data_IF_254609049414
#
_entry.id   IF_254609049414
#
_cell.length_a   1.000
_cell.length_b   1.000
_cell.length_c   1.000
_cell.angle_alpha   90.00
_cell.angle_beta   90.00
_cell.angle_gamma   90.00
#
_symmetry.space_group_name_H-M   'P 1'
#
loop_
_entity.id
_entity.type
_entity.pdbx_description
1 polymer ?
#
# COMPACT_ATOMS: atom_id res chain seq x y z
N UNK A 1 -12.57 -23.43 26.52
CA UNK A 1 -12.64 -23.43 24.96
C UNK A 1 -13.39 -22.38 24.07
N UNK A 2 -13.20 -21.39 23.26
CA UNK A 2 -13.66 -20.46 22.67
C UNK A 2 -14.09 -21.47 21.25
N UNK A 3 -15.68 -20.87 21.41
CA UNK A 3 -16.10 -21.53 20.02
C UNK A 3 -15.51 -21.05 18.55
N UNK A 4 -15.60 -21.94 17.80
CA UNK A 4 -14.92 -21.48 16.50
C UNK A 4 -15.79 -20.42 15.93
N UNK A 5 -15.57 -19.09 15.46
CA UNK A 5 -15.75 -18.05 15.19
C UNK A 5 -16.77 -18.01 13.52
N UNK A 6 -17.78 -18.72 13.77
CA UNK A 6 -18.01 -18.92 12.12
C UNK A 6 -17.97 -17.77 10.96
N UNK A 7 -17.39 -16.66 11.98
CA UNK A 7 -17.07 -15.72 10.84
C UNK A 7 -15.82 -15.14 10.69
N UNK A 8 -15.14 -15.74 11.14
CA UNK A 8 -13.42 -15.68 11.11
C UNK A 8 -12.68 -16.32 9.84
N UNK A 9 -13.81 -17.88 9.59
CA UNK A 9 -13.05 -18.03 8.02
C UNK A 9 -13.79 -17.32 7.41
N UNK A 10 -14.70 -16.33 7.20
CA UNK A 10 -15.28 -15.68 5.93
C UNK A 10 -14.64 -14.34 5.92
N UNK A 11 -14.07 -13.84 7.29
CA UNK A 11 -13.18 -12.20 7.36
C UNK A 11 -12.02 -12.84 7.00
N UNK A 12 -11.28 -13.66 6.83
CA UNK A 12 -9.95 -14.49 6.54
C UNK A 12 -10.24 -14.30 5.03
N UNK A 13 -10.64 -14.75 4.16
CA UNK A 13 -11.24 -14.85 2.78
C UNK A 13 -11.36 -13.36 2.32
N UNK A 14 -12.22 -12.57 3.12
CA UNK A 14 -12.33 -11.34 2.40
C UNK A 14 -11.09 -10.56 2.95
N UNK A 15 -10.31 -10.63 3.81
CA UNK A 15 -8.76 -9.59 4.26
C UNK A 15 -7.83 -10.35 2.89
N UNK A 16 -7.85 -11.48 2.41
CA UNK A 16 -6.89 -12.37 1.39
C UNK A 16 -7.56 -11.37 0.19
N UNK A 17 -8.66 -11.57 -0.36
CA UNK A 17 -9.05 -11.49 -1.48
C UNK A 17 -8.52 -10.09 -1.47
N UNK A 18 -8.92 -8.73 -0.41
CA UNK A 18 -8.58 -7.76 -0.49
C UNK A 18 -6.71 -7.30 -0.58
N UNK A 19 -6.51 -8.01 -0.25
CA UNK A 19 -4.68 -7.75 -0.01
C UNK A 19 -4.06 -8.00 -1.60
N UNK A 20 -4.44 -9.19 -1.92
CA UNK A 20 -4.43 -10.06 -3.47
C UNK A 20 -4.83 -8.65 -4.56
N UNK A 21 -6.08 -7.97 -4.22
CA UNK A 21 -6.51 -7.13 -5.08
C UNK A 21 -5.55 -5.64 -4.98
N UNK A 22 -5.13 -5.54 -3.83
CA UNK A 22 -4.07 -4.56 -3.88
C UNK A 22 -2.69 -4.85 -3.95
N UNK A 23 -2.27 -6.35 -4.30
CA UNK A 23 -1.23 -6.35 -5.39
C UNK A 23 -1.45 -6.05 -6.57
N UNK A 24 -1.92 -6.67 -7.14
CA UNK A 24 -2.51 -6.64 -8.15
C UNK A 24 -2.18 -5.47 -8.64
N UNK A 25 -3.40 -4.19 -8.41
CA UNK A 25 -3.53 -3.27 -8.33
C UNK A 25 -1.86 -2.69 -8.62
N UNK A 26 -0.94 -2.45 -7.30
CA UNK A 26 -0.35 -2.18 -7.06
C UNK A 26 1.25 -2.46 -8.14
N UNK A 27 1.64 -3.71 -8.63
CA UNK A 27 2.26 -4.39 -9.84
C UNK A 27 1.84 -3.85 -11.02
N UNK A 28 0.49 -3.27 -11.50
CA UNK A 28 -0.21 -2.69 -12.81
C UNK A 28 0.39 -1.60 -12.95
N UNK A 29 0.44 -0.71 -11.99
CA UNK A 29 0.93 0.68 -11.95
C UNK A 29 2.43 1.19 -11.72
N UNK A 30 3.21 0.12 -11.45
CA UNK A 30 4.94 0.57 -10.62
C UNK A 30 5.31 -0.35 -11.98
N UNK A 31 6.82 -0.55 -11.38
CA UNK A 31 7.61 -1.02 -11.95
C UNK A 31 8.18 -2.38 -10.81
N UNK A 32 7.23 -2.00 -9.80
CA UNK A 32 7.63 -3.54 -8.81
C UNK A 32 6.87 -4.83 -8.97
N UNK A 33 7.65 -5.74 -8.98
CA UNK A 33 6.68 -7.13 -8.83
C UNK A 33 6.10 -7.84 -7.45
N UNK A 34 5.32 -8.55 -7.94
CA UNK A 34 4.49 -8.50 -6.69
C UNK A 34 4.94 -8.92 -5.33
N UNK A 35 6.12 -9.88 -5.91
CA UNK A 35 6.74 -10.44 -4.34
C UNK A 35 7.82 -9.33 -3.60
N UNK A 36 7.92 -8.28 -4.74
CA UNK A 36 8.65 -7.02 -3.57
C UNK A 36 8.11 -6.35 -3.01
N UNK A 37 6.75 -6.35 -3.48
CA UNK A 37 5.38 -5.79 -2.73
C UNK A 37 4.93 -6.03 -1.48
N UNK A 38 4.98 -7.64 -1.66
CA UNK A 38 4.63 -7.81 -0.31
C UNK A 38 5.53 -8.37 0.69
N UNK A 39 7.05 -8.11 0.52
CA UNK A 39 8.20 -8.51 1.18
C UNK A 39 8.01 -6.74 2.24
N UNK A 40 8.09 -5.78 1.01
CA UNK A 40 8.55 -4.55 1.80
C UNK A 40 7.27 -4.04 2.79
N UNK A 41 6.08 -4.11 1.60
CA UNK A 41 4.53 -4.45 2.56
C UNK A 41 3.37 -4.95 2.79
N UNK A 42 4.17 -5.89 4.04
CA UNK A 42 3.33 -7.28 3.83
C UNK A 42 1.84 -6.53 4.78
N UNK A 43 2.11 -5.40 5.41
CA UNK A 43 0.34 -5.17 5.89
C UNK A 43 -0.58 -4.11 5.40
N UNK A 44 -1.28 -4.72 5.24
CA UNK A 44 -2.76 -4.36 4.19
C UNK A 44 -3.08 -2.73 4.46
N UNK A 45 -2.59 -2.24 5.38
CA UNK A 45 -2.63 -0.91 5.75
C UNK A 45 -1.32 -0.02 5.15
N UNK A 46 -0.52 -0.85 5.15
CA UNK A 46 0.76 0.09 4.29
C UNK A 46 0.56 -0.06 2.52
N UNK A 47 -0.07 -1.73 2.19
CA UNK A 47 -0.26 -1.27 0.61
C UNK A 47 -1.44 -0.24 0.52
N UNK A 48 -2.46 0.29 1.19
CA UNK A 48 -3.52 1.33 1.29
C UNK A 48 -2.40 2.59 1.26
N UNK A 49 -1.67 2.71 1.98
CA UNK A 49 -0.87 4.16 1.79
C UNK A 49 -0.11 4.39 0.87
N UNK A 50 0.37 3.32 0.34
CA UNK A 50 1.35 3.07 -1.16
C UNK A 50 0.04 3.27 -2.16
N UNK A 51 -0.93 3.03 -2.12
CA UNK A 51 -1.68 3.23 -3.39
C UNK A 51 -2.10 4.73 -3.70
N UNK A 52 -2.24 5.11 -2.03
CA UNK A 52 -2.80 6.84 -1.82
C UNK A 52 -1.61 8.05 -2.24
N UNK A 53 -0.13 6.90 -2.02
CA UNK A 53 1.20 7.59 -2.27
C UNK A 53 1.19 7.74 -3.82
N UNK A 54 0.82 6.84 -4.68
CA UNK A 54 1.03 6.36 -6.09
C UNK A 54 -0.27 7.25 -6.67
N UNK A 55 -1.16 7.57 -6.39
CA UNK A 55 -2.44 8.24 -7.11
C UNK A 55 -1.84 9.59 -6.67
N UNK A 56 -1.06 9.92 -5.49
CA UNK A 56 -0.85 11.19 -5.14
C UNK A 56 0.29 11.69 -6.25
N UNK A 57 1.42 10.89 -6.22
CA UNK A 57 1.86 11.47 -7.44
C UNK A 57 1.82 11.06 -8.88
N UNK A 58 0.77 10.04 -9.40
CA UNK A 58 0.52 10.05 -10.58
C UNK A 58 -0.60 11.02 -10.47
N UNK A 59 -1.14 12.13 -10.01
CA UNK A 59 -2.53 13.10 -9.89
C UNK A 59 -1.91 14.21 -11.14
N UNK A 60 -2.40 14.63 -12.15
CA UNK A 60 -2.56 15.63 -12.53
C UNK A 60 -1.84 17.16 -12.19
N UNK A 61 -1.81 17.19 -10.95
CA UNK A 61 -0.96 18.18 -10.22
C UNK A 61 -0.13 18.34 -10.86
N UNK A 62 0.74 19.83 -10.43
CA UNK A 62 1.78 20.30 -10.63
C UNK A 62 2.95 20.00 -9.65
N UNK A 63 4.23 19.52 -9.86
CA UNK A 63 5.08 19.05 -9.07
C UNK A 63 5.13 19.64 -7.81
N UNK A 64 4.81 20.63 -7.69
CA UNK A 64 4.93 22.09 -6.28
C UNK A 64 3.78 21.67 -5.75
N UNK A 65 2.64 21.15 -5.70
CA UNK A 65 1.38 21.00 -5.19
C UNK A 65 1.58 19.42 -4.62
N UNK A 66 2.24 18.59 -5.25
CA UNK A 66 2.29 17.27 -4.66
C UNK A 66 3.22 17.19 -3.75
N UNK A 67 4.46 18.16 -3.74
CA UNK A 67 5.47 18.41 -3.00
C UNK A 67 4.72 18.50 -1.57
N UNK A 68 4.01 19.93 -1.88
CA UNK A 68 2.77 20.30 -0.59
C UNK A 68 2.40 19.37 0.33
N UNK A 69 1.23 18.45 -0.78
CA UNK A 69 0.40 17.51 -0.08
C UNK A 69 1.54 16.39 0.36
N UNK A 70 2.86 15.83 0.16
CA UNK A 70 3.65 14.73 0.95
C UNK A 70 3.52 15.27 2.12
N UNK A 71 4.37 16.72 2.15
CA UNK A 71 4.80 17.54 3.08
C UNK A 71 3.70 17.07 4.44
N UNK A 72 2.40 17.70 3.67
CA UNK A 72 0.82 17.79 5.10
C UNK A 72 1.00 16.56 5.17
N UNK A 73 0.88 15.21 4.42
CA UNK A 73 0.91 14.32 4.87
C UNK A 73 2.05 12.77 5.22
N UNK A 74 3.37 13.89 5.35
CA UNK A 74 4.70 13.75 5.66
C UNK A 74 4.44 12.09 7.04
N UNK A 75 3.80 12.64 8.05
CA UNK A 75 3.58 11.56 9.15
C UNK A 75 3.18 10.22 8.59
N UNK A 76 2.48 9.96 7.16
CA UNK A 76 1.36 9.20 6.99
C UNK A 76 2.45 8.26 5.76
N UNK A 77 2.97 9.42 4.77
CA UNK A 77 3.85 8.76 3.36
C UNK A 77 5.14 8.35 4.34
N UNK A 78 5.69 9.17 5.36
CA UNK A 78 7.21 8.97 5.39
C UNK A 78 7.51 6.89 5.53
N UNK A 79 7.04 6.97 6.02
CA UNK A 79 7.32 5.40 6.61
C UNK A 79 7.27 4.31 5.30
N UNK A 80 6.43 4.39 4.39
CA UNK A 80 5.93 4.12 2.68
C UNK A 80 7.44 4.65 1.92
N UNK A 81 7.66 5.59 2.10
CA UNK A 81 8.88 6.52 1.34
C UNK A 81 10.50 5.84 1.25
N UNK A 82 10.26 5.58 2.89
CA UNK A 82 11.60 4.79 2.87
C UNK A 82 11.50 3.62 2.65
N UNK A 83 10.73 2.57 2.71
CA UNK A 83 10.26 1.42 2.46
C UNK A 83 10.99 1.57 0.83
N UNK A 84 9.98 2.34 0.05
CA UNK A 84 10.15 2.44 -1.54
C UNK A 84 11.40 2.71 -1.72
N UNK A 85 12.53 3.69 -0.49
CA UNK A 85 13.72 4.10 -0.59
C UNK A 85 15.23 2.98 -0.71
N UNK A 86 14.73 2.27 0.06
CA UNK A 86 15.45 0.80 0.44
C UNK A 86 15.23 -0.29 -1.16
N UNK A 87 14.25 -0.13 -1.92
CA UNK A 87 14.25 -0.99 -2.85
C UNK A 87 15.43 -0.36 -3.76
N UNK A 88 15.37 1.01 -3.99
CA UNK A 88 16.41 1.25 -5.07
C UNK A 88 17.64 1.74 -4.45
N UNK A 89 18.40 1.16 -3.17
CA UNK A 89 19.70 1.46 -2.72
C UNK A 89 19.89 -0.07 -2.53
#
# INVERSE_FOLDING_TARGET
>A
MAKPNKYAAAARRAQQQTDEEYQAIISGITRLKEEEIEELFPEKADKEKLLELIALVNSGTNDNQKVLKLKENSEKFGSIAIKLLKLLV
#
